data_IF_503960259963
#
_entry.id   IF_503960259963
#
_cell.length_a   1.000
_cell.length_b   1.000
_cell.length_c   1.000
_cell.angle_alpha   90.00
_cell.angle_beta   90.00
_cell.angle_gamma   90.00
#
_symmetry.space_group_name_H-M   'P 1'
#
loop_
_entity.id
_entity.type
_entity.pdbx_description
1 polymer ?
#
# COMPACT_ATOMS: atom_id res chain seq x y z
N UNK A 1 8.14 20.98 -17.33
CA UNK A 1 9.37 20.49 -17.24
C UNK A 1 9.48 20.33 -16.02
N UNK A 2 10.50 19.12 -15.24
CA UNK A 2 11.09 19.12 -14.16
C UNK A 2 12.24 19.41 -14.28
N UNK A 3 12.41 19.67 -12.51
CA UNK A 3 13.96 19.34 -12.18
C UNK A 3 15.33 18.87 -12.82
N UNK A 4 14.88 17.52 -12.60
CA UNK A 4 15.41 16.20 -13.33
C UNK A 4 14.87 15.24 -13.82
N UNK A 5 15.25 14.27 -14.38
CA UNK A 5 14.82 12.87 -14.46
C UNK A 5 14.72 11.86 -13.53
N UNK A 6 13.73 11.21 -13.53
CA UNK A 6 14.09 10.02 -12.60
C UNK A 6 15.42 9.34 -12.29
N UNK A 7 16.35 8.99 -11.49
CA UNK A 7 17.36 7.87 -11.53
C UNK A 7 17.20 6.86 -12.05
N UNK A 8 18.14 6.17 -12.66
CA UNK A 8 18.54 4.72 -12.89
C UNK A 8 19.55 4.53 -11.91
N UNK A 9 19.78 3.31 -11.94
CA UNK A 9 20.92 2.61 -11.96
C UNK A 9 21.60 1.62 -12.35
N UNK A 10 22.85 0.82 -12.24
CA UNK A 10 23.69 0.38 -12.70
C UNK A 10 23.19 -1.60 -12.15
N UNK A 11 23.98 -2.33 -12.33
CA UNK A 11 23.20 -3.65 -12.35
C UNK A 11 23.56 -3.77 -10.90
N UNK A 12 24.64 -3.44 -9.88
CA UNK A 12 24.69 -3.24 -8.57
C UNK A 12 23.91 -1.73 -8.16
N UNK A 13 22.90 -1.88 -8.30
CA UNK A 13 21.79 -0.69 -7.77
C UNK A 13 22.13 0.76 -7.31
N UNK A 14 23.51 1.23 -8.00
CA UNK A 14 24.08 2.44 -7.95
C UNK A 14 23.30 3.37 -9.06
N UNK A 15 23.16 4.24 -8.28
CA UNK A 15 22.48 5.95 -9.24
C UNK A 15 23.67 5.64 -10.05
N UNK A 16 23.33 6.18 -11.25
CA UNK A 16 23.88 6.77 -12.56
C UNK A 16 23.86 8.21 -12.74
N UNK A 17 24.85 8.90 -13.21
CA UNK A 17 24.38 10.42 -13.12
C UNK A 17 24.27 10.74 -14.57
N UNK A 18 24.49 10.39 -15.48
CA UNK A 18 24.21 10.47 -16.89
C UNK A 18 22.78 10.00 -17.43
N UNK A 19 22.17 10.92 -17.21
CA UNK A 19 20.48 10.46 -17.52
C UNK A 19 20.13 9.57 -19.24
N UNK A 20 21.40 9.87 -19.94
CA UNK A 20 21.04 9.76 -21.29
C UNK A 20 21.56 8.07 -21.38
N UNK A 21 22.03 7.64 -20.20
CA UNK A 21 22.64 6.18 -20.44
C UNK A 21 21.40 5.64 -21.00
N UNK A 22 21.86 4.22 -22.08
CA UNK A 22 21.02 3.52 -22.43
C UNK A 22 20.46 2.48 -21.30
N UNK A 23 18.59 2.18 -22.12
CA UNK A 23 18.50 0.92 -20.98
C UNK A 23 18.98 -0.29 -21.28
N UNK A 24 18.63 -0.80 -19.95
CA UNK A 24 19.51 -2.10 -19.82
C UNK A 24 18.59 -3.66 -20.63
N UNK A 25 17.13 -2.94 -20.90
CA UNK A 25 16.30 -3.75 -21.94
C UNK A 25 16.99 -3.46 -23.37
N UNK A 26 17.22 -3.08 -23.22
CA UNK A 26 17.99 -2.81 -24.62
C UNK A 26 19.31 -3.22 -24.95
N UNK A 27 20.44 -3.20 -24.13
CA UNK A 27 21.70 -3.84 -23.35
C UNK A 27 22.54 -2.82 -23.62
N UNK A 28 21.99 -1.75 -22.66
CA UNK A 28 22.71 -0.40 -22.19
C UNK A 28 22.89 -0.83 -20.47
N UNK A 29 23.50 -0.35 -19.75
CA UNK A 29 23.84 -0.16 -18.28
C UNK A 29 22.69 0.22 -17.09
N UNK A 30 21.44 1.34 -17.97
CA UNK A 30 21.04 1.54 -17.07
C UNK A 30 19.22 0.57 -16.64
N UNK A 31 19.36 0.47 -15.20
CA UNK A 31 18.08 -0.35 -15.43
C UNK A 31 17.62 0.57 -13.60
N UNK A 32 16.23 -0.30 -13.29
CA UNK A 32 15.67 0.32 -12.10
C UNK A 32 16.15 0.44 -10.74
N UNK A 33 16.24 1.44 -10.35
CA UNK A 33 16.79 1.70 -8.87
C UNK A 33 16.14 0.83 -7.90
N UNK A 34 16.58 -0.13 -6.88
CA UNK A 34 16.04 -0.68 -5.95
C UNK A 34 15.43 0.00 -4.92
N UNK A 35 15.94 1.13 -5.05
CA UNK A 35 15.00 2.12 -3.81
C UNK A 35 13.73 2.53 -4.28
N UNK A 36 13.57 2.41 -5.80
CA UNK A 36 12.06 2.88 -6.39
C UNK A 36 11.40 1.62 -6.27
N UNK A 37 10.76 1.10 -4.82
CA UNK A 37 10.11 -0.41 -4.79
C UNK A 37 9.22 0.52 -3.55
N UNK A 38 7.82 0.07 -3.14
CA UNK A 38 6.81 -0.11 -2.48
C UNK A 38 7.33 -0.62 -1.07
N UNK A 39 6.88 0.94 -0.20
CA UNK A 39 6.62 0.20 1.65
C UNK A 39 5.46 0.84 2.44
N UNK A 40 5.41 0.12 3.07
CA UNK A 40 4.26 0.42 4.49
C UNK A 40 4.45 1.44 5.38
N UNK A 41 3.88 2.29 5.26
CA UNK A 41 3.59 3.42 6.45
C UNK A 41 3.19 2.99 7.70
N UNK A 42 1.99 2.75 7.40
CA UNK A 42 0.73 2.36 8.15
C UNK A 42 0.31 1.08 7.60
N UNK A 43 -0.90 0.14 8.68
CA UNK A 43 -1.38 -0.65 8.07
C UNK A 43 -2.38 -0.38 7.20
N UNK A 44 -2.49 0.87 6.89
CA UNK A 44 -3.84 1.81 6.23
C UNK A 44 -3.09 2.50 4.50
N UNK A 45 -1.96 2.75 5.36
CA UNK A 45 -1.15 3.65 4.20
C UNK A 45 0.29 2.80 3.74
N UNK A 46 0.79 3.02 2.27
CA UNK A 46 1.51 2.90 1.52
C UNK A 46 2.16 4.01 0.62
N UNK A 47 3.62 4.01 0.55
CA UNK A 47 4.12 4.67 -0.91
C UNK A 47 4.71 4.04 -1.77
N UNK A 48 4.55 4.03 -2.63
CA UNK A 48 5.45 3.34 -3.87
C UNK A 48 5.55 3.98 -5.11
N UNK A 49 5.61 3.48 -6.54
CA UNK A 49 6.22 4.01 -7.63
C UNK A 49 5.19 2.96 -8.42
N UNK A 50 4.85 3.86 -9.96
CA UNK A 50 4.48 3.35 -10.86
C UNK A 50 4.42 3.20 -11.92
N UNK A 51 4.54 2.60 -13.26
CA UNK A 51 4.18 3.00 -14.75
C UNK A 51 2.86 3.53 -14.70
N UNK A 52 2.83 4.53 -15.41
CA UNK A 52 1.16 5.10 -15.69
C UNK A 52 1.05 5.34 -16.90
N UNK A 53 -0.70 5.21 -17.42
CA UNK A 53 -1.22 5.21 -18.38
C UNK A 53 -2.71 6.09 -18.37
N UNK A 54 -2.64 7.39 -18.74
CA UNK A 54 -3.71 8.15 -18.02
C UNK A 54 -4.73 8.88 -19.04
N UNK A 55 -5.90 8.50 -18.74
CA UNK A 55 -6.81 9.07 -19.63
C UNK A 55 -6.72 10.69 -20.51
N UNK A 56 -6.84 11.07 -21.81
CA UNK A 56 -5.65 12.63 -22.03
C UNK A 56 -4.81 13.12 -21.69
N UNK A 57 -3.82 12.21 -20.76
CA UNK A 57 -2.72 12.44 -20.57
C UNK A 57 -1.70 12.33 -21.51
N UNK A 58 -0.29 12.92 -21.46
CA UNK A 58 0.96 12.54 -22.48
C UNK A 58 2.17 12.11 -21.15
N UNK A 59 3.10 11.65 -21.34
CA UNK A 59 4.06 11.41 -20.53
C UNK A 59 4.52 12.93 -20.07
N UNK A 60 4.34 13.92 -20.65
CA UNK A 60 4.72 15.28 -19.76
C UNK A 60 3.83 15.87 -18.81
N UNK A 61 2.35 14.97 -19.12
CA UNK A 61 1.55 15.34 -17.87
C UNK A 61 1.68 14.35 -16.37
N UNK A 62 1.92 13.21 -16.87
CA UNK A 62 2.18 12.25 -15.76
C UNK A 62 3.63 11.93 -15.15
N UNK A 63 4.51 12.03 -16.21
CA UNK A 63 6.18 11.87 -15.05
C UNK A 63 6.74 12.28 -14.53
N UNK A 64 6.79 11.73 -13.56
CA UNK A 64 7.48 12.30 -11.81
C UNK A 64 6.20 12.86 -10.92
N UNK A 65 4.50 12.70 -11.53
CA UNK A 65 3.72 12.99 -11.07
C UNK A 65 3.64 12.14 -9.74
N UNK A 66 2.56 12.34 -8.89
CA UNK A 66 2.37 11.20 -7.57
C UNK A 66 0.74 11.45 -7.94
N UNK A 67 0.31 10.58 -7.47
CA UNK A 67 -1.17 10.05 -7.29
C UNK A 67 -1.41 9.69 -6.14
N UNK A 68 -2.66 10.04 -5.22
CA UNK A 68 -3.46 9.07 -4.51
C UNK A 68 -4.09 8.32 -5.04
N UNK A 69 -3.69 6.92 -4.42
CA UNK A 69 -4.74 5.68 -4.92
C UNK A 69 -5.62 5.17 -3.32
N UNK A 70 -6.86 4.94 -3.47
CA UNK A 70 -7.82 4.54 -2.95
C UNK A 70 -8.54 3.48 -3.55
N UNK A 71 -7.83 1.73 -2.54
CA UNK A 71 -8.35 0.56 -3.47
C UNK A 71 -9.79 0.49 -2.99
N UNK A 72 -10.39 -0.37 -4.33
CA UNK A 72 -11.38 -0.26 -4.46
C UNK A 72 -12.13 -1.87 -4.22
N UNK A 73 -11.24 -2.75 -4.68
CA UNK A 73 -11.43 -4.22 -4.51
C UNK A 73 -10.22 -4.66 -3.63
N UNK A 74 -10.30 -6.23 -4.08
CA UNK A 74 -9.75 -7.45 -3.06
C UNK A 74 -9.35 -7.35 -1.97
N UNK A 75 -8.45 -7.80 -1.10
CA UNK A 75 -8.06 -7.78 0.16
C UNK A 75 -7.74 -6.12 0.76
N UNK A 76 -6.97 -5.59 -0.35
CA UNK A 76 -6.51 -4.06 0.43
C UNK A 76 -7.78 -3.07 0.14
N UNK A 77 -9.14 -3.13 -0.54
CA UNK A 77 -10.12 -2.21 -0.19
C UNK A 77 -10.09 -1.46 1.03
N UNK A 78 -9.91 -0.01 0.75
CA UNK A 78 -9.83 1.00 1.57
C UNK A 78 -8.69 1.23 1.97
N UNK A 79 -7.53 0.64 1.68
CA UNK A 79 -5.92 1.19 2.17
C UNK A 79 -5.48 1.90 1.31
N UNK A 80 -5.42 2.94 1.16
CA UNK A 80 -4.45 3.99 0.67
C UNK A 80 -2.77 3.64 0.22
N UNK A 81 -2.78 4.06 -1.37
CA UNK A 81 -1.36 4.36 -1.86
C UNK A 81 -0.91 5.91 -2.04
N UNK A 82 0.05 6.38 -2.08
CA UNK A 82 0.84 7.62 -3.01
C UNK A 82 1.96 6.52 -3.58
N UNK A 83 1.63 7.06 -4.84
CA UNK A 83 2.42 6.99 -5.72
C UNK A 83 3.15 7.72 -7.16
N UNK A 84 4.26 7.69 -7.40
CA UNK A 84 4.82 8.22 -8.30
C UNK A 84 5.14 7.95 -9.23
N UNK A 85 4.81 8.30 -10.52
CA UNK A 85 4.86 7.89 -12.03
C UNK A 85 6.52 7.73 -12.58
N UNK A 86 6.69 6.79 -12.30
CA UNK A 86 8.57 6.73 -12.93
C UNK A 86 8.66 6.53 -14.11
N UNK A 87 7.50 5.35 -15.15
CA UNK A 87 7.40 5.12 -16.35
C UNK A 87 6.42 5.10 -17.02
N UNK A 88 6.07 4.58 -18.27
CA UNK A 88 4.89 4.49 -19.44
C UNK A 88 4.23 3.13 -19.63
N UNK A 89 3.02 2.58 -18.98
CA UNK A 89 2.47 1.33 -19.41
C UNK A 89 1.94 1.65 -20.39
N UNK A 90 2.41 1.22 -21.57
CA UNK A 90 2.25 1.23 -23.58
C UNK A 90 0.73 0.40 -23.45
N UNK A 91 0.83 -1.04 -22.80
CA UNK A 91 -0.24 -1.83 -23.39
C UNK A 91 -1.26 -1.78 -22.09
N UNK A 92 -1.52 -0.71 -21.76
CA UNK A 92 -2.53 -0.98 -20.59
C UNK A 92 -3.55 0.00 -21.15
N UNK A 93 -5.10 -0.01 -20.26
CA UNK A 93 -6.23 0.42 -20.85
C UNK A 93 -6.06 1.58 -20.17
N UNK A 94 -6.92 2.82 -20.39
CA UNK A 94 -6.94 3.95 -19.93
C UNK A 94 -6.84 4.34 -18.25
N UNK A 95 -6.43 5.27 -17.97
CA UNK A 95 -6.18 5.18 -15.81
C UNK A 95 -5.30 3.96 -15.49
N UNK A 96 -4.68 2.95 -16.32
CA UNK A 96 -3.90 2.17 -15.68
C UNK A 96 -2.60 2.71 -14.97
N UNK A 97 -2.67 1.97 -13.79
CA UNK A 97 -1.15 1.95 -12.97
C UNK A 97 -0.44 0.52 -12.83
N UNK A 98 0.77 0.71 -13.21
CA UNK A 98 1.34 -0.61 -13.35
C UNK A 98 2.04 -0.63 -11.92
N UNK A 99 1.93 -1.07 -10.78
CA UNK A 99 2.67 -0.66 -9.45
C UNK A 99 3.73 -1.69 -9.76
N UNK A 100 5.35 -0.60 -9.21
CA UNK A 100 6.30 -1.36 -9.36
C UNK A 100 6.98 -2.29 -7.90
N UNK A 101 6.58 -3.38 -8.20
CA UNK A 101 6.65 -4.42 -7.46
C UNK A 101 7.56 -5.87 -7.53
N UNK A 102 8.83 -5.83 -7.03
CA UNK A 102 9.61 -6.69 -6.98
C UNK A 102 8.94 -8.78 -6.91
N UNK A 103 9.09 -8.86 -8.55
CA UNK A 103 8.62 -10.12 -8.58
C UNK A 103 7.24 -10.13 -8.63
N UNK A 104 6.66 -9.09 -9.29
CA UNK A 104 5.27 -8.89 -10.24
C UNK A 104 5.25 -9.68 -11.31
N UNK A 105 6.68 -10.11 -12.16
CA UNK A 105 6.79 -10.58 -13.00
C UNK A 105 7.15 -9.46 -14.25
N UNK A 106 8.17 -9.64 -15.07
CA UNK A 106 8.91 -8.71 -16.39
C UNK A 106 8.34 -8.51 -17.11
N UNK A 107 7.04 -9.18 -17.49
CA UNK A 107 6.19 -8.70 -18.24
C UNK A 107 7.19 -9.00 -20.00
N UNK A 108 6.75 -7.72 -20.74
CA UNK A 108 7.31 -7.80 -22.17
C UNK A 108 8.86 -8.05 -22.16
N UNK A 109 9.11 -7.09 -21.47
CA UNK A 109 10.92 -7.05 -21.47
C UNK A 109 11.32 -7.48 -19.96
N UNK A 110 12.65 -9.04 -20.36
CA UNK A 110 13.18 -9.28 -18.75
C UNK A 110 14.52 -8.60 -18.86
N UNK A 111 14.56 -7.33 -18.19
CA UNK A 111 15.85 -6.81 -17.98
C UNK A 111 16.11 -7.23 -16.75
N UNK A 112 15.85 -8.09 -16.02
CA UNK A 112 16.68 -8.79 -14.90
C UNK A 112 17.22 -9.50 -15.41
N UNK A 113 17.30 -10.12 -15.91
CA UNK A 113 18.25 -11.76 -16.60
C UNK A 113 19.44 -10.61 -17.29
N UNK A 114 19.61 -9.74 -17.57
CA UNK A 114 21.17 -9.21 -18.27
C UNK A 114 21.46 -8.23 -16.99
N UNK A 115 20.76 -7.77 -16.09
CA UNK A 115 21.34 -7.12 -14.76
C UNK A 115 21.99 -8.32 -13.90
N UNK A 116 21.01 -9.34 -13.83
CA UNK A 116 21.62 -10.06 -12.31
C UNK A 116 21.83 -11.69 -12.64
N UNK A 117 20.91 -11.97 -14.10
CA UNK A 117 20.78 -13.51 -14.35
C UNK A 117 19.24 -14.19 -13.94
N UNK A 118 18.82 -12.96 -13.50
CA UNK A 118 16.73 -12.65 -13.53
C UNK A 118 16.50 -13.03 -12.28
N UNK A 119 14.83 -13.54 -12.18
CA UNK A 119 13.94 -12.82 -11.58
C UNK A 119 12.97 -14.37 -11.38
N UNK A 120 12.85 -15.20 -10.06
CA UNK A 120 12.39 -15.88 -9.94
C UNK A 120 10.77 -15.85 -10.37
N UNK A 121 9.62 -16.80 -10.49
CA UNK A 121 8.43 -16.36 -11.13
C UNK A 121 7.87 -16.70 -12.19
N UNK A 122 6.91 -16.25 -12.52
CA UNK A 122 5.96 -16.06 -14.37
C UNK A 122 6.63 -15.12 -14.97
N UNK A 123 6.68 -15.22 -15.98
CA UNK A 123 6.58 -13.83 -16.90
C UNK A 123 5.74 -12.74 -16.97
N UNK A 124 4.08 -13.19 -16.64
CA UNK A 124 3.52 -12.20 -16.14
C UNK A 124 2.71 -12.55 -14.70
N UNK A 125 2.36 -11.64 -13.84
CA UNK A 125 2.41 -12.00 -12.04
C UNK A 125 3.22 -12.94 -11.65
N UNK A 126 4.67 -12.76 -12.26
CA UNK A 126 5.96 -13.00 -11.18
C UNK A 126 5.97 -14.10 -10.40
N UNK A 127 6.22 -14.31 -9.05
CA UNK A 127 6.39 -15.36 -8.38
C UNK A 127 4.72 -15.59 -7.18
N UNK A 128 4.60 -16.45 -6.72
CA UNK A 128 2.89 -17.11 -6.34
C UNK A 128 3.01 -16.98 -4.62
N UNK A 129 4.50 -17.36 -3.91
CA UNK A 129 4.52 -16.86 -2.65
C UNK A 129 5.60 -16.41 -2.42
N UNK A 130 5.13 -16.02 -1.01
CA UNK A 130 6.36 -14.60 -0.26
C UNK A 130 7.47 -15.74 -0.12
N UNK A 131 7.56 -16.77 0.28
CA UNK A 131 9.41 -17.50 0.33
C UNK A 131 10.21 -17.51 -0.64
N UNK A 132 9.43 -17.12 -2.00
CA UNK A 132 10.38 -17.13 -3.09
C UNK A 132 10.90 -15.74 -3.09
N UNK A 133 10.80 -14.68 -2.22
CA UNK A 133 11.28 -13.11 -1.95
C UNK A 133 12.74 -13.41 -1.24
N UNK A 134 12.95 -14.85 -0.71
CA UNK A 134 14.36 -15.24 -0.20
C UNK A 134 15.62 -15.03 -1.43
N UNK A 135 14.94 -15.92 -2.44
CA UNK A 135 16.01 -15.95 -3.52
C UNK A 135 15.79 -14.52 -4.67
N UNK A 136 15.80 -13.73 -4.10
CA UNK A 136 16.03 -12.03 -4.46
C UNK A 136 17.34 -11.34 -4.02
N UNK A 137 17.97 -10.72 -5.10
CA UNK A 137 18.68 -9.78 -4.65
C UNK A 137 18.51 -8.84 -3.53
N UNK A 138 19.30 -8.61 -1.68
CA UNK A 138 18.74 -8.36 -0.95
C UNK A 138 18.38 -6.84 -0.99
N UNK A 139 18.56 -6.05 -1.82
CA UNK A 139 18.18 -4.66 -2.26
C UNK A 139 16.72 -5.14 -2.64
N UNK A 140 15.77 -5.73 -3.05
CA UNK A 140 14.89 -5.95 -3.55
C UNK A 140 13.79 -6.64 -2.96
N UNK A 141 14.04 -7.61 -1.60
CA UNK A 141 13.81 -8.25 -1.05
C UNK A 141 12.83 -7.56 0.06
N UNK A 142 12.63 -6.41 0.50
CA UNK A 142 11.85 -5.85 0.71
C UNK A 142 10.45 -5.13 0.39
N UNK A 143 10.69 -4.86 -0.99
CA UNK A 143 9.32 -4.33 -1.56
C UNK A 143 9.04 -5.93 -2.32
N UNK A 144 9.26 -6.94 -2.42
CA UNK A 144 9.05 -8.33 -2.64
C UNK A 144 8.17 -8.61 -1.81
N UNK A 145 8.91 -8.55 -0.23
CA UNK A 145 7.83 -8.88 0.86
C UNK A 145 6.42 -7.89 1.11
N UNK A 146 6.37 -6.74 0.83
CA UNK A 146 5.85 -5.59 0.67
C UNK A 146 4.28 -6.57 -0.07
N UNK A 147 4.60 -7.11 -1.07
CA UNK A 147 3.15 -7.76 -2.17
C UNK A 147 2.47 -9.20 -1.26
N UNK A 148 3.18 -9.53 -0.30
CA UNK A 148 2.64 -10.44 0.46
C UNK A 148 1.79 -9.98 1.68
N UNK A 149 2.70 -8.73 2.46
CA UNK A 149 2.64 -8.34 3.82
C UNK A 149 1.36 -7.26 3.93
N UNK A 150 1.58 -5.80 3.28
CA UNK A 150 0.83 -5.01 3.26
C UNK A 150 -0.65 -4.82 1.68
N UNK A 151 0.24 -5.49 0.62
CA UNK A 151 -0.39 -5.56 -0.35
C UNK A 151 -1.46 -6.66 -0.41
N UNK A 152 -1.59 -7.75 0.76
CA UNK A 152 -1.94 -8.88 1.21
C UNK A 152 -2.25 -9.88 -0.36
N UNK A 153 -0.92 -9.97 -1.16
CA UNK A 153 -1.28 -10.26 -2.44
C UNK A 153 -2.39 -10.17 -3.18
N UNK A 154 -2.98 -8.91 -3.52
CA UNK A 154 -3.84 -8.52 -3.88
C UNK A 154 -3.65 -8.70 -5.61
N UNK A 155 -4.85 -9.62 -6.14
CA UNK A 155 -4.02 -9.50 -7.75
C UNK A 155 -4.81 -8.08 -8.47
N UNK A 156 -4.40 -7.57 -9.15
CA UNK A 156 -5.03 -6.69 -9.82
C UNK A 156 -6.52 -6.23 -9.48
N UNK A 157 -5.95 -5.26 -7.79
CA UNK A 157 -7.15 -4.73 -7.47
C UNK A 157 -8.19 -3.36 -8.14
N UNK A 158 -8.74 -3.06 -7.94
CA UNK A 158 -9.66 -1.84 -8.72
C UNK A 158 -9.20 -0.87 -7.45
N UNK A 159 -9.03 0.96 -8.10
CA UNK A 159 -8.98 1.43 -7.32
C UNK A 159 -9.34 2.83 -8.10
N UNK A 160 -9.95 3.90 -7.03
CA UNK A 160 -10.03 5.27 -7.51
C UNK A 160 -8.66 6.32 -7.45
N UNK A 161 -8.52 7.15 -8.11
CA UNK A 161 -7.20 7.73 -8.03
C UNK A 161 -7.28 9.48 -7.81
N UNK A 162 -6.55 10.30 -7.49
CA UNK A 162 -6.62 12.12 -7.43
C UNK A 162 -5.27 12.24 -7.13
N UNK A 163 -4.68 13.21 -8.40
CA UNK A 163 -3.38 13.96 -8.55
C UNK A 163 -3.20 14.54 -7.22
N UNK A 164 -1.95 14.40 -6.64
CA UNK A 164 -1.63 15.41 -5.50
C UNK A 164 0.17 15.51 -5.42
N UNK A 165 0.41 16.14 -4.42
CA UNK A 165 1.81 17.02 -4.66
C UNK A 165 2.44 15.47 -4.02
N UNK A 166 3.68 15.52 -4.88
CA UNK A 166 4.62 14.48 -4.24
C UNK A 166 5.36 14.24 -2.85
N UNK A 167 4.94 13.81 -2.36
CA UNK A 167 5.53 13.46 -0.77
C UNK A 167 7.58 13.47 -1.06
N UNK A 168 7.66 14.48 0.13
CA UNK A 168 9.80 13.99 -0.29
C UNK A 168 10.31 12.70 0.08
N UNK A 169 9.57 11.94 0.18
CA UNK A 169 10.27 10.55 0.18
C UNK A 169 10.29 10.04 -1.10
N UNK A 170 9.39 10.11 -1.83
CA UNK A 170 9.40 9.48 -3.12
C UNK A 170 10.42 10.81 -3.79
N UNK A 171 10.27 12.10 -3.92
CA UNK A 171 10.85 12.72 -4.54
C UNK A 171 12.44 12.84 -4.02
N UNK A 172 13.22 11.63 -2.60
CA UNK A 172 14.53 11.82 -2.74
C UNK A 172 14.61 10.49 -3.23
N UNK A 173 14.22 9.16 -3.52
CA UNK A 173 14.10 8.41 -4.16
C UNK A 173 14.34 8.17 -5.64
N UNK A 174 13.71 8.90 -5.93
CA UNK A 174 13.43 8.93 -8.12
C UNK A 174 14.75 10.52 -8.22
N UNK A 175 14.37 11.48 -6.94
CA UNK A 175 15.39 12.95 -7.76
C UNK A 175 14.30 13.49 -8.40
N UNK A 176 13.15 13.46 -9.00
CA UNK A 176 12.09 13.64 -9.76
C UNK A 176 11.17 14.95 -9.22
N UNK A 177 11.31 16.03 -9.35
CA UNK A 177 10.09 16.81 -9.46
C UNK A 177 9.81 17.67 -10.10
N UNK A 178 8.30 17.70 -10.28
CA UNK A 178 7.45 18.41 -11.44
C UNK A 178 7.79 19.89 -11.28
N UNK A 179 7.99 21.05 -11.78
CA UNK A 179 7.54 22.74 -11.33
C UNK A 179 6.21 22.87 -11.44
N UNK A 180 5.07 21.33 -11.62
CA UNK A 180 3.73 22.06 -11.09
C UNK A 180 3.39 21.42 -10.23
N UNK A 181 3.91 20.78 -9.27
CA UNK A 181 3.74 19.54 -8.24
C UNK A 181 3.15 20.68 -7.13
N UNK A 182 3.75 21.49 -6.85
CA UNK A 182 2.76 22.61 -5.88
C UNK A 182 1.14 23.21 -6.09
N UNK A 183 0.77 22.89 -7.32
CA UNK A 183 -0.07 23.01 -8.37
C UNK A 183 -1.65 22.24 -7.27
N UNK A 184 -0.86 20.81 -7.12
CA UNK A 184 -1.93 20.17 -6.62
C UNK A 184 -1.61 19.54 -5.01
N UNK A 185 -2.90 19.22 -4.48
CA UNK A 185 -3.61 19.50 -3.10
C UNK A 185 -2.14 18.05 -2.15
N UNK A 186 -1.55 18.70 -0.89
CA UNK A 186 -0.89 17.50 0.05
C UNK A 186 -1.83 16.46 0.43
N UNK A 187 -0.83 15.54 0.73
CA UNK A 187 -1.58 14.27 0.94
C UNK A 187 -0.85 14.15 2.57
N UNK A 188 -1.36 13.74 3.77
CA UNK A 188 -0.51 13.26 4.92
C UNK A 188 -0.99 11.52 5.13
N UNK A 189 -0.26 10.85 5.24
CA UNK A 189 -0.92 9.48 5.91
C UNK A 189 -1.71 10.25 7.17
N UNK A 190 -2.56 8.71 7.62
CA UNK A 190 -3.31 9.26 8.56
C UNK A 190 -2.68 8.68 9.63
N UNK A 191 -2.50 9.34 10.48
CA UNK A 191 -1.67 9.47 11.91
C UNK A 191 -2.33 8.83 12.49
N UNK A 192 -0.87 7.78 13.03
CA UNK A 192 -1.07 6.34 13.94
C UNK A 192 -1.48 7.22 15.68
N UNK A 193 -2.09 8.39 15.56
CA UNK A 193 -1.73 8.53 16.66
C UNK A 193 -3.21 8.93 16.91
N UNK A 194 -3.38 8.62 18.63
CA UNK A 194 -4.71 8.93 19.23
C UNK A 194 -5.17 10.28 18.73
N UNK A 195 -6.81 10.35 18.89
CA UNK A 195 -7.36 11.25 18.72
C UNK A 195 -7.17 12.32 20.62
N UNK A 196 -6.64 12.90 20.22
CA UNK A 196 -6.54 13.75 21.53
C UNK A 196 -7.57 14.88 20.75
N UNK A 197 -8.53 14.33 21.04
CA UNK A 197 -9.50 15.85 21.00
C UNK A 197 -9.11 16.94 22.11
N UNK A 198 -8.94 17.83 21.51
CA UNK A 198 -8.24 19.59 21.62
C UNK A 198 -9.36 20.26 21.99
N UNK A 199 -10.71 19.80 22.63
CA UNK A 199 -11.73 20.82 23.59
C UNK A 199 -10.76 21.96 24.07
N UNK A 200 -10.80 23.02 23.82
CA UNK A 200 -10.95 24.28 24.37
C UNK A 200 -11.90 24.69 25.44
N UNK A 201 -12.00 24.62 26.75
CA UNK A 201 -13.17 24.71 27.37
C UNK A 201 -12.49 25.86 28.72
N UNK A 202 -12.28 27.34 28.37
CA UNK A 202 -12.38 28.15 30.07
C UNK A 202 -13.78 28.01 30.61
N UNK A 203 -13.58 27.21 31.65
CA UNK A 203 -14.17 28.25 32.91
C UNK A 203 -13.98 27.42 34.33
N UNK A 204 -14.29 28.52 35.07
CA UNK A 204 -13.99 28.53 36.51
C UNK A 204 -14.88 27.20 37.46
N UNK A 205 -14.12 27.67 38.36
CA UNK A 205 -14.59 26.50 39.86
C UNK A 205 -16.30 26.63 40.23
N UNK A 206 -16.83 25.67 40.35
CA UNK A 206 -17.42 25.20 41.97
C UNK A 206 -17.97 24.19 42.34
N UNK A 207 -17.76 23.55 43.03
CA UNK A 207 -18.33 22.66 44.46
C UNK A 207 -20.20 22.22 43.89
N UNK A 208 -20.34 20.76 44.18
CA UNK A 208 -20.61 19.98 45.31
C UNK A 208 -21.44 18.69 45.26
N UNK A 209 -20.66 17.68 46.57
CA UNK A 209 -21.26 16.31 46.61
C UNK A 209 -22.30 15.92 46.55
N UNK A 210 -22.69 14.81 46.08
CA UNK A 210 -23.76 13.53 46.65
C UNK A 210 -23.09 11.84 46.29
N UNK A 211 -23.20 11.15 47.58
CA UNK A 211 -23.36 10.09 47.87
C UNK A 211 -24.01 8.78 46.80
N UNK A 212 -23.93 7.74 46.40
CA UNK A 212 -23.59 6.16 46.95
C UNK A 212 -22.96 5.10 46.16
N UNK A 213 -22.47 4.27 46.62
CA UNK A 213 -22.40 2.62 46.39
C UNK A 213 -21.54 2.68 45.39
N UNK A 214 -20.63 1.26 45.90
CA UNK A 214 -20.31 -0.12 45.02
C UNK A 214 -20.90 -1.09 44.43
N UNK A 215 -21.26 -1.58 43.39
CA UNK A 215 -20.26 -2.92 43.40
C UNK A 215 -20.09 -3.62 42.05
N UNK A 216 -19.01 -4.29 41.82
CA UNK A 216 -18.90 -5.31 40.83
C UNK A 216 -18.71 -5.62 39.05
N UNK A 217 -17.99 -6.03 38.21
CA UNK A 217 -17.54 -6.99 37.56
C UNK A 217 -18.70 -6.74 36.22
N UNK A 218 -18.10 -6.47 34.74
CA UNK A 218 -18.68 -6.39 33.58
C UNK A 218 -19.42 -7.86 33.06
N UNK A 219 -20.62 -8.13 33.61
CA UNK A 219 -21.26 -9.03 32.85
C UNK A 219 -21.70 -8.82 31.37
N UNK A 220 -21.56 -9.59 30.64
CA UNK A 220 -21.73 -9.62 28.57
C UNK A 220 -23.00 -8.83 28.72
N UNK A 221 -22.89 -7.92 27.51
CA UNK A 221 -24.38 -7.21 26.70
C UNK A 221 -25.21 -8.45 26.47
N UNK A 222 -25.93 -8.56 26.91
CA UNK A 222 -27.58 -9.16 26.48
C UNK A 222 -28.03 -8.44 25.59
N UNK A 223 -28.43 -8.74 24.62
CA UNK A 223 -28.76 -7.79 23.14
C UNK A 223 -27.62 -7.41 21.86
N UNK A 224 -26.57 -7.99 21.64
CA UNK A 224 -25.74 -7.97 20.48
C UNK A 224 -25.45 -9.78 20.01
N UNK A 225 -26.50 -9.65 18.67
CA UNK A 225 -26.45 -10.69 17.88
C UNK A 225 -25.75 -11.09 17.21
N UNK A 226 -24.50 -12.14 16.77
CA UNK A 226 -23.41 -12.05 16.02
C UNK A 226 -24.60 -12.81 14.53
N UNK A 227 -24.63 -11.84 13.11
CA UNK A 227 -25.23 -11.99 11.79
C UNK A 227 -24.76 -13.71 11.37
N UNK A 228 -25.47 -14.51 11.08
CA UNK A 228 -25.11 -15.79 10.39
C UNK A 228 -23.82 -15.82 9.41
N UNK A 229 -23.30 -16.61 9.76
CA UNK A 229 -21.80 -16.65 9.44
C UNK A 229 -20.84 -15.44 10.16
N UNK A 230 -21.44 -15.05 11.10
CA UNK A 230 -20.21 -14.35 11.76
C UNK A 230 -19.62 -14.58 13.26
N UNK A 231 -18.78 -14.48 13.80
CA UNK A 231 -17.95 -14.84 15.06
C UNK A 231 -19.03 -15.10 16.15
N UNK A 232 -19.04 -15.46 16.71
CA UNK A 232 -19.98 -16.10 17.87
C UNK A 232 -19.28 -16.29 19.29
N UNK A 233 -17.60 -16.67 19.26
CA UNK A 233 -17.14 -17.51 20.05
C UNK A 233 -15.79 -17.62 19.61
N UNK A 234 -14.65 -18.26 20.55
CA UNK A 234 -13.37 -18.36 20.63
C UNK A 234 -12.45 -17.63 21.89
N UNK A 235 -11.34 -18.09 22.26
CA UNK A 235 -10.75 -17.44 23.06
C UNK A 235 -10.07 -16.20 23.41
N UNK A 236 -10.75 -15.01 24.11
CA UNK A 236 -10.35 -14.15 23.47
C UNK A 236 -11.50 -12.80 23.16
N UNK A 237 -12.33 -14.17 22.53
CA UNK A 237 -13.54 -13.28 21.50
C UNK A 237 -14.26 -12.61 23.18
N UNK A 238 -14.61 -10.96 22.52
CA UNK A 238 -15.23 -9.98 23.60
C UNK A 238 -16.66 -9.91 23.15
N UNK A 239 -16.78 -10.19 21.36
CA UNK A 239 -18.38 -9.62 20.83
C UNK A 239 -19.09 -10.35 20.88
N UNK A 240 -20.42 -10.59 20.12
CA UNK A 240 -21.40 -11.25 20.45
C UNK A 240 -21.53 -12.89 20.76
N UNK A 241 -22.42 -13.07 21.36
CA UNK A 241 -22.03 -15.23 21.52
C UNK A 241 -23.47 -15.22 20.99
N UNK A 242 -24.48 -14.44 20.78
CA UNK A 242 -25.89 -15.34 20.83
C UNK A 242 -26.01 -15.03 18.87
N UNK A 243 -26.11 -15.84 18.20
CA UNK A 243 -26.37 -16.07 16.82
C UNK A 243 -27.61 -15.27 16.52
N UNK A 244 -27.91 -14.52 15.06
CA UNK A 244 -29.08 -14.46 14.38
C UNK A 244 -29.88 -15.71 14.66
N UNK A 245 -31.26 -15.19 14.64
CA UNK A 245 -32.29 -15.96 14.78
C UNK A 245 -32.85 -17.20 13.58
N UNK A 246 -32.67 -18.54 14.02
CA UNK A 246 -32.23 -19.69 13.10
C UNK A 246 -30.68 -19.99 12.37
N UNK A 247 -30.01 -19.48 13.08
CA UNK A 247 -28.24 -19.77 13.46
C UNK A 247 -27.63 -20.14 14.88
N UNK A 248 -27.07 -21.65 14.47
CA UNK A 248 -26.17 -21.54 16.07
C UNK A 248 -25.17 -21.29 15.74
N UNK A 249 -23.81 -20.85 17.19
CA UNK A 249 -22.95 -20.36 17.51
C UNK A 249 -22.32 -21.72 17.38
N UNK A 250 -20.94 -22.06 16.38
CA UNK A 250 -20.55 -23.58 16.44
C UNK A 250 -19.56 -23.37 16.29
N UNK A 251 -18.22 -23.94 17.25
CA UNK A 251 -17.19 -23.75 17.59
C UNK A 251 -16.35 -24.08 16.17
N UNK A 252 -15.44 -23.89 15.81
CA UNK A 252 -14.73 -24.21 14.36
C UNK A 252 -13.68 -24.62 14.84
N UNK A 253 -12.57 -24.07 15.57
CA UNK A 253 -11.53 -23.92 16.55
C UNK A 253 -11.55 -23.09 17.61
N UNK A 254 -10.59 -23.83 18.55
CA UNK A 254 -10.02 -23.05 20.09
C UNK A 254 -10.06 -21.23 19.95
N UNK A 255 -10.04 -20.59 18.78
CA UNK A 255 -10.18 -19.25 18.96
C UNK A 255 -10.89 -18.54 17.86
N UNK A 256 -12.34 -19.31 17.71
CA UNK A 256 -13.04 -19.15 16.13
C UNK A 256 -14.24 -20.09 16.44
N UNK A 257 -15.43 -19.87 17.12
CA UNK A 257 -16.63 -20.14 16.34
C UNK A 257 -17.57 -18.99 15.96
N UNK A 258 -18.75 -19.69 14.70
CA UNK A 258 -19.14 -19.28 13.86
C UNK A 258 -20.48 -19.04 13.93
N UNK A 259 -21.69 -18.51 13.42
CA UNK A 259 -22.85 -18.76 13.43
C UNK A 259 -23.06 -19.75 12.27
N UNK A 260 -23.44 -20.85 12.19
CA UNK A 260 -23.82 -21.53 10.58
C UNK A 260 -25.94 -22.13 11.29
#
# INVERSE_FOLDING_TARGET
>A
LRHQPVYACNAQFQRISDPMAKSGCDGGPAYSCADHTPWAVNDEFSYGFAATSIAGGSESSWCCACYELTFTSGPVAGKKMVVQSTSTGGDLGSNHFDLNIPGGGVGLFDGCTPQFGGLPGQRYGGISSRAECERFPEALKPGCYWRFDWFKNADNPSFSFRQVQCPAELVARTGCRRNDDGNFPVVSPPSSQPSTTSTSSSSSSSTTSSSIQQPTQPTSPGGCVSQKWGQCGGNGWSGCTSCEAGSTCTKVNEWYSQCM
#
